data_IF_231908619373
#
_entry.id   IF_231908619373
#
_cell.length_a   1.000
_cell.length_b   1.000
_cell.length_c   1.000
_cell.angle_alpha   90.00
_cell.angle_beta   90.00
_cell.angle_gamma   90.00
#
_symmetry.space_group_name_H-M   'P 1'
#
loop_
_entity.id
_entity.type
_entity.pdbx_description
1 polymer ?
#
# COMPACT_ATOMS: atom_id res chain seq x y z
N UNK A 1 -6.66 -10.99 19.94
CA UNK A 1 -5.16 -10.60 19.77
C UNK A 1 -4.90 -10.05 18.70
N UNK A 2 -4.18 -9.32 19.13
CA UNK A 2 -3.69 -8.27 18.43
C UNK A 2 -2.46 -8.30 17.38
N UNK A 3 -2.77 -8.06 15.85
CA UNK A 3 -2.16 -8.59 14.63
C UNK A 3 -0.66 -8.34 14.88
N UNK A 4 0.74 -9.05 14.90
CA UNK A 4 1.57 -8.57 14.83
C UNK A 4 2.36 -8.01 13.84
N UNK A 5 3.52 -6.66 14.38
CA UNK A 5 4.10 -6.69 12.98
C UNK A 5 4.50 -6.94 11.64
N UNK A 6 4.71 -8.10 11.42
CA UNK A 6 5.12 -9.20 10.26
C UNK A 6 3.40 -9.10 9.54
N UNK A 7 2.17 -9.56 10.31
CA UNK A 7 1.16 -9.42 9.77
C UNK A 7 0.77 -7.94 9.57
N UNK A 8 0.67 -7.09 10.14
CA UNK A 8 0.61 -6.02 9.38
C UNK A 8 1.87 -5.46 8.07
N UNK A 9 2.45 -6.42 7.71
CA UNK A 9 3.96 -6.21 6.73
C UNK A 9 3.53 -6.73 5.54
N UNK A 10 2.47 -8.20 6.13
CA UNK A 10 1.96 -9.33 5.01
C UNK A 10 0.79 -8.26 4.38
N UNK A 11 -0.12 -7.65 5.20
CA UNK A 11 -1.26 -7.36 4.28
C UNK A 11 -0.57 -6.13 3.80
N UNK A 12 -0.03 -5.48 3.82
CA UNK A 12 0.44 -4.52 2.89
C UNK A 12 1.05 -5.15 1.47
N UNK A 13 1.98 -6.26 1.89
CA UNK A 13 2.65 -6.80 0.82
C UNK A 13 1.65 -7.66 -0.41
N UNK A 14 -0.05 -8.14 0.72
CA UNK A 14 -0.57 -9.01 -0.33
C UNK A 14 -1.23 -7.92 -1.34
N UNK A 15 -1.78 -6.95 -0.61
CA UNK A 15 -2.92 -5.83 -1.64
C UNK A 15 -1.64 -5.35 -2.84
N UNK A 16 -0.81 -5.30 -2.42
CA UNK A 16 0.10 -4.21 -3.27
C UNK A 16 0.58 -5.44 -4.63
N UNK A 17 0.47 -6.49 -3.63
CA UNK A 17 0.65 -8.11 -5.15
C UNK A 17 -0.42 -7.85 -5.90
N UNK A 18 -1.56 -7.84 -5.39
CA UNK A 18 -2.96 -7.99 -5.79
C UNK A 18 -3.04 -6.28 -7.09
N UNK A 19 -2.94 -5.79 -6.52
CA UNK A 19 -2.91 -4.65 -7.15
C UNK A 19 -1.97 -4.41 -8.72
N UNK A 20 -0.73 -4.77 -8.69
CA UNK A 20 0.52 -4.98 -9.52
C UNK A 20 0.35 -6.11 -10.69
N UNK A 21 -0.62 -7.45 -10.21
CA UNK A 21 -1.11 -8.26 -10.46
C UNK A 21 -1.90 -7.90 -11.82
N UNK A 22 -3.31 -7.28 -10.96
CA UNK A 22 -4.64 -6.45 -11.60
C UNK A 22 -4.57 -6.06 -12.41
N UNK A 23 -2.84 -5.01 -12.34
CA UNK A 23 -3.08 -3.44 -13.21
C UNK A 23 -2.07 -3.97 -14.12
N UNK A 24 -1.11 -4.97 -13.96
CA UNK A 24 -0.46 -5.28 -15.28
C UNK A 24 -1.26 -5.37 -16.74
N UNK A 25 -0.58 -4.65 -18.00
CA UNK A 25 -1.50 -4.95 -18.95
C UNK A 25 -2.46 -3.16 -19.46
N UNK A 26 -2.77 -2.72 -18.16
CA UNK A 26 -4.12 -1.96 -17.99
C UNK A 26 -3.81 -0.49 -18.40
N UNK A 27 -4.40 -0.19 -19.08
CA UNK A 27 -4.30 1.40 -19.30
C UNK A 27 -5.54 2.09 -18.43
N UNK A 28 -5.53 3.80 -18.52
CA UNK A 28 -6.50 4.04 -17.38
C UNK A 28 -7.79 4.02 -17.82
N UNK A 29 -8.80 4.00 -19.01
CA UNK A 29 -9.34 3.85 -19.52
C UNK A 29 -9.80 2.15 -19.42
N UNK A 30 -9.21 1.26 -19.99
CA UNK A 30 -9.65 0.34 -19.34
C UNK A 30 -10.14 -0.18 -17.77
N UNK A 31 -9.21 0.23 -17.05
CA UNK A 31 -9.45 0.34 -15.30
C UNK A 31 -10.51 1.25 -15.79
N UNK A 32 -10.84 2.59 -15.67
CA UNK A 32 -12.08 3.11 -15.63
C UNK A 32 -13.12 2.23 -15.58
N UNK A 33 -13.43 1.91 -17.00
CA UNK A 33 -14.57 1.13 -17.76
C UNK A 33 -14.58 -0.15 -16.67
N UNK A 34 -13.65 -0.72 -16.12
CA UNK A 34 -13.80 -1.73 -15.47
C UNK A 34 -15.42 -1.86 -14.38
N UNK A 35 -16.00 -2.77 -14.18
CA UNK A 35 -16.95 -2.79 -12.98
C UNK A 35 -16.36 -3.29 -11.71
N UNK A 36 -15.41 -3.98 -11.16
CA UNK A 36 -15.17 -4.07 -10.28
C UNK A 36 -13.81 -3.60 -9.88
N UNK A 37 -12.90 -3.81 -10.71
CA UNK A 37 -11.28 -2.94 -10.27
C UNK A 37 -11.35 -1.78 -9.82
N UNK A 38 -12.04 -0.39 -10.01
CA UNK A 38 -12.25 0.75 -9.34
C UNK A 38 -12.42 0.58 -8.04
N UNK A 39 -12.90 0.12 -7.73
CA UNK A 39 -13.84 -0.32 -6.13
C UNK A 39 -12.68 -1.55 -5.30
N UNK A 40 -12.02 -2.03 -5.83
CA UNK A 40 -11.11 -2.97 -5.46
C UNK A 40 -10.06 -2.75 -5.29
N UNK A 41 -9.41 -1.66 -5.81
CA UNK A 41 -8.37 -0.98 -5.72
C UNK A 41 -8.53 -0.04 -4.54
N UNK A 42 -9.13 0.30 -4.72
CA UNK A 42 -9.60 1.60 -3.58
C UNK A 42 -9.84 1.11 -2.48
N UNK A 43 -10.63 -0.12 -2.36
CA UNK A 43 -10.41 -0.98 -0.78
C UNK A 43 -9.12 -1.13 -0.41
N UNK A 44 -8.39 -1.94 -1.77
CA UNK A 44 -6.71 -2.46 -1.42
C UNK A 44 -5.95 -1.52 -0.89
N UNK A 45 -5.81 0.28 -1.70
CA UNK A 45 -5.45 1.13 -1.08
C UNK A 45 -5.66 1.28 0.35
N UNK A 46 -6.81 1.44 0.59
CA UNK A 46 -7.27 1.84 1.85
C UNK A 46 -6.51 1.00 3.28
N UNK A 47 -6.82 -0.77 3.05
CA UNK A 47 -6.07 -1.29 3.08
C UNK A 47 -4.50 -1.55 3.87
N UNK A 48 -4.18 -0.87 2.91
CA UNK A 48 -2.18 -0.73 2.70
C UNK A 48 -2.14 0.32 3.96
N UNK A 49 -3.24 1.35 3.52
CA UNK A 49 -2.95 2.57 4.46
C UNK A 49 -3.28 3.09 5.78
N UNK A 50 -4.15 1.73 6.20
CA UNK A 50 -4.47 1.20 7.75
C UNK A 50 -3.40 0.30 8.30
N UNK A 51 -2.49 -0.48 7.36
CA UNK A 51 -2.00 -1.33 8.01
C UNK A 51 -0.77 -0.68 8.48
N UNK A 52 -0.26 0.39 7.17
CA UNK A 52 1.34 1.54 7.81
C UNK A 52 0.45 2.26 8.64
N UNK A 53 -0.27 2.64 8.91
CA UNK A 53 -1.02 3.41 10.05
C UNK A 53 -0.53 2.56 11.41
N UNK A 54 -0.41 1.64 11.83
CA UNK A 54 -0.18 0.51 12.88
C UNK A 54 1.58 0.31 12.85
N UNK A 55 2.46 0.48 12.00
CA UNK A 55 4.00 0.22 11.88
C UNK A 55 4.46 1.73 13.62
N UNK A 56 5.61 1.00 14.03
CA UNK A 56 6.19 1.77 14.90
C UNK A 56 7.14 2.88 14.31
N UNK A 57 6.76 4.16 15.24
CA UNK A 57 7.80 5.04 14.36
C UNK A 57 9.47 4.51 14.22
N UNK A 58 9.53 4.02 14.68
CA UNK A 58 11.26 3.15 15.29
C UNK A 58 11.36 2.40 13.74
N UNK A 59 10.66 1.85 13.50
CA UNK A 59 10.53 1.02 12.08
C UNK A 59 10.08 1.87 11.41
N UNK A 60 9.30 2.36 11.06
CA UNK A 60 9.08 3.34 9.59
C UNK A 60 10.63 4.16 10.03
N UNK A 61 11.14 4.98 10.54
CA UNK A 61 12.67 5.51 10.86
C UNK A 61 13.59 4.20 9.92
N UNK A 62 13.49 3.17 10.69
CA UNK A 62 14.63 2.34 10.24
C UNK A 62 14.57 2.26 8.61
N UNK A 63 13.09 1.72 8.24
CA UNK A 63 13.14 1.30 6.61
C UNK A 63 12.89 2.47 6.04
N UNK A 64 13.74 3.41 5.64
CA UNK A 64 13.09 5.02 5.14
C UNK A 64 13.07 4.78 3.97
N UNK A 65 13.66 3.39 3.24
CA UNK A 65 13.10 3.41 1.43
C UNK A 65 12.18 3.92 1.01
N UNK A 66 10.93 3.52 1.82
CA UNK A 66 9.42 3.26 1.54
C UNK A 66 8.62 4.39 2.05
N UNK A 67 7.92 4.57 1.30
CA UNK A 67 7.17 6.26 1.48
C UNK A 67 5.97 6.14 2.66
N UNK A 68 6.54 5.89 3.74
CA UNK A 68 5.48 5.08 4.70
C UNK A 68 4.17 6.20 5.24
N UNK A 69 4.86 7.66 5.35
CA UNK A 69 3.86 8.38 5.46
C UNK A 69 2.78 9.06 4.36
N UNK A 70 3.36 9.12 3.06
CA UNK A 70 2.40 9.10 1.89
C UNK A 70 1.40 7.53 1.92
N UNK A 71 1.97 6.47 2.31
CA UNK A 71 0.85 5.39 2.66
C UNK A 71 -0.12 5.39 3.26
N UNK A 72 0.36 6.04 4.74
CA UNK A 72 -0.74 6.02 5.73
C UNK A 72 -1.37 7.21 5.35
N UNK A 73 -1.29 7.93 4.18
CA UNK A 73 -2.61 8.93 3.79
C UNK A 73 -3.12 8.73 2.38
N UNK A 74 -3.06 7.36 2.19
CA UNK A 74 -3.52 7.22 1.29
C UNK A 74 -5.58 7.26 0.76
N UNK A 75 -5.62 6.83 1.77
CA UNK A 75 -7.61 7.61 2.18
C UNK A 75 -7.23 8.96 1.73
N UNK A 76 -7.04 9.56 2.33
CA UNK A 76 -6.76 11.27 2.37
C UNK A 76 -6.35 11.83 0.81
N UNK A 77 -5.91 11.38 -0.02
CA UNK A 77 -5.44 11.42 -0.93
C UNK A 77 -6.21 11.05 -2.17
N UNK A 78 -7.07 10.13 -1.82
CA UNK A 78 -8.12 9.76 -2.72
C UNK A 78 -9.80 10.24 -3.09
N UNK A 79 -9.73 10.89 -1.53
CA UNK A 79 -11.33 11.64 -1.41
C UNK A 79 -10.99 12.86 -1.62
N UNK A 80 -12.40 12.84 -2.58
CA UNK A 80 -12.73 14.65 -3.08
C UNK A 80 -13.88 14.56 -2.70
N UNK A 81 -13.97 15.41 -1.48
CA UNK A 81 -15.08 15.77 -0.79
C UNK A 81 -16.83 15.57 -0.93
N UNK A 82 -16.78 15.88 -2.09
CA UNK A 82 -18.34 16.06 -3.50
C UNK A 82 -18.32 14.87 -3.72
N UNK A 83 -17.09 14.41 -4.25
CA UNK A 83 -17.33 13.71 -5.81
C UNK A 83 -16.57 11.85 -5.58
N UNK A 84 -16.37 11.85 -3.85
CA UNK A 84 -15.90 10.71 -3.80
C UNK A 84 -14.52 10.29 -3.98
N UNK A 85 -13.92 8.79 -4.19
CA UNK A 85 -12.75 9.02 -5.00
C UNK A 85 -12.37 9.50 -6.23
N UNK A 86 -11.06 9.70 -6.65
CA UNK A 86 -10.38 10.66 -7.50
C UNK A 86 -9.73 9.29 -8.06
N UNK A 87 -10.63 8.65 -9.43
CA UNK A 87 -9.79 7.69 -9.87
C UNK A 87 -8.46 7.72 -10.48
N UNK A 88 -8.58 9.50 -10.81
CA UNK A 88 -7.06 9.72 -11.66
C UNK A 88 -5.75 9.55 -10.88
N UNK A 89 -5.94 9.85 -9.45
CA UNK A 89 -5.27 9.82 -8.53
C UNK A 89 -5.17 8.76 -7.88
N UNK A 90 -5.79 7.78 -8.08
CA UNK A 90 -5.63 6.44 -8.09
C UNK A 90 -5.18 5.72 -9.12
N UNK A 91 -4.88 5.81 -9.79
CA UNK A 91 -4.33 4.99 -10.88
C UNK A 91 -2.96 6.08 -11.31
N UNK A 92 -2.42 7.21 -11.02
CA UNK A 92 -1.33 7.31 -10.62
C UNK A 92 -0.21 6.85 -9.58
N UNK A 93 -1.20 6.38 -8.19
CA UNK A 93 -0.81 5.83 -7.38
C UNK A 93 -0.36 4.24 -7.91
N UNK A 94 -1.27 3.55 -8.22
CA UNK A 94 -1.52 2.03 -8.91
C UNK A 94 0.01 1.65 -10.00
N UNK A 95 -0.21 2.91 -11.00
CA UNK A 95 0.93 3.02 -11.69
C UNK A 95 2.35 2.90 -12.06
N UNK A 96 2.60 4.08 -10.72
CA UNK A 96 3.34 4.82 -10.71
C UNK A 96 4.11 4.72 -8.78
N UNK A 97 3.24 4.22 -7.82
CA UNK A 97 3.95 4.09 -6.55
C UNK A 97 3.78 2.64 -5.96
N UNK A 98 2.70 1.81 -6.66
CA UNK A 98 2.59 0.40 -6.19
C UNK A 98 3.56 -0.24 -7.03
N UNK A 99 4.53 -0.57 -7.97
CA UNK A 99 5.34 -1.79 -8.79
C UNK A 99 6.70 -1.29 -7.69
N UNK A 100 7.28 0.15 -6.89
CA UNK A 100 7.89 0.20 -6.45
C UNK A 100 7.85 -0.14 -4.85
N UNK A 101 6.31 0.07 -4.45
CA UNK A 101 5.85 -0.44 -3.15
C UNK A 101 6.38 -2.20 -3.04
N UNK A 102 5.67 -2.52 -3.68
CA UNK A 102 5.99 -3.97 -4.36
C UNK A 102 7.47 -4.68 -4.06
N UNK A 103 7.89 -4.30 -4.74
CA UNK A 103 9.43 -4.61 -4.47
C UNK A 103 10.01 -4.54 -3.41
N UNK A 104 10.06 -2.97 -2.76
CA UNK A 104 10.59 -2.57 -1.52
C UNK A 104 9.85 -3.29 -0.60
N UNK A 105 8.61 -4.09 -0.10
CA UNK A 105 8.30 -4.23 0.91
C UNK A 105 8.84 -6.00 0.96
N UNK A 106 9.01 -6.95 0.03
CA UNK A 106 9.49 -7.58 0.27
C UNK A 106 10.62 -8.08 0.56
N UNK A 107 11.56 -6.95 0.44
CA UNK A 107 13.09 -6.80 0.95
C UNK A 107 12.80 -6.68 2.55
N UNK A 108 12.13 -5.60 2.99
CA UNK A 108 11.69 -5.05 4.21
C UNK A 108 11.08 -6.22 5.10
N UNK A 109 10.29 -6.83 4.79
CA UNK A 109 9.83 -8.32 5.32
C UNK A 109 10.46 -9.39 5.49
N UNK A 110 11.58 -9.61 4.29
CA UNK A 110 13.11 -10.65 4.76
C UNK A 110 13.88 -10.12 5.99
N UNK A 111 14.17 -9.00 5.47
CA UNK A 111 14.85 -8.26 6.40
C UNK A 111 14.72 -8.57 7.75
N UNK A 112 13.25 -7.73 7.97
CA UNK A 112 12.98 -8.38 9.23
C UNK A 112 12.72 -9.43 9.82
N UNK A 113 12.16 -10.72 9.16
CA UNK A 113 12.57 -12.03 9.25
C UNK A 113 13.36 -12.62 10.38
N UNK A 114 14.70 -11.65 9.14
CA UNK A 114 16.49 -12.47 9.66
C UNK A 114 16.56 -11.41 10.69
N UNK A 115 16.08 -10.59 11.29
CA UNK A 115 16.58 -10.23 12.96
C UNK A 115 16.75 -8.61 12.46
N UNK A 116 16.32 -8.16 11.25
CA UNK A 116 16.86 -7.18 10.69
C UNK A 116 16.68 -6.15 11.43
N UNK A 117 15.25 -5.78 12.29
CA UNK A 117 14.75 -4.98 13.35
C UNK A 117 14.49 -5.74 14.64
N UNK A 118 14.91 -4.78 15.54
CA UNK A 118 14.74 -4.99 17.06
C UNK A 118 14.02 -3.76 17.51
N UNK A 119 12.13 -4.14 17.85
CA UNK A 119 11.65 -3.38 18.76
C UNK A 119 12.09 -2.52 19.76
N UNK A 120 12.38 -1.32 19.93
CA UNK A 120 12.65 -0.51 20.77
C UNK A 120 12.04 -0.49 22.08
N UNK A 121 12.42 -0.97 23.21
CA UNK A 121 11.36 -0.80 24.62
C UNK A 121 11.31 0.63 24.81
#
# INVERSE_FOLDING_TARGET
MLPSLIEFLEHIQQQAAYIVRRSKDLDYDTFLNHDDLPRAFERSLEIIGEATKQLPPDFTTQYSNIQWRGMARLRDRLIHHYFGTDYEVLWEIVANDLPQLHENIADVIDDVKNGGYTPQV
#
